data_IF_511572634545
#
_entry.id   IF_511572634545
#
_cell.length_a   1.000
_cell.length_b   1.000
_cell.length_c   1.000
_cell.angle_alpha   90.00
_cell.angle_beta   90.00
_cell.angle_gamma   90.00
#
_symmetry.space_group_name_H-M   'P 1'
#
loop_
_entity.id
_entity.type
_entity.pdbx_description
1 polymer ?
#
# COMPACT_ATOMS: atom_id res chain seq x y z
N UNK A 1 -60.70 6.76 23.89
CA UNK A 1 -61.35 6.80 23.22
C UNK A 1 -61.63 7.60 22.00
N UNK A 2 -61.64 7.37 20.90
CA UNK A 2 -62.21 7.74 19.57
C UNK A 2 -61.24 7.53 18.62
N UNK A 3 -62.22 6.80 17.48
CA UNK A 3 -61.66 7.02 16.07
C UNK A 3 -60.56 6.42 15.42
N UNK A 4 -60.95 4.67 15.29
CA UNK A 4 -60.84 4.31 13.85
C UNK A 4 -61.87 3.08 13.27
N UNK A 5 -63.15 3.82 13.60
CA UNK A 5 -64.36 3.27 12.39
C UNK A 5 -64.04 3.74 10.81
N UNK A 6 -63.71 2.84 10.56
CA UNK A 6 -62.92 3.08 8.80
C UNK A 6 -62.97 1.57 8.49
N UNK A 7 -63.63 1.41 7.79
CA UNK A 7 -63.76 -0.17 6.97
C UNK A 7 -64.81 -0.93 7.83
N UNK A 8 -65.83 -0.83 8.00
CA UNK A 8 -67.05 -1.71 7.54
C UNK A 8 -67.05 -2.56 6.11
N UNK A 9 -66.18 -3.24 6.83
CA UNK A 9 -65.96 -4.34 5.24
C UNK A 9 -66.23 -5.98 5.89
N UNK A 10 -67.42 -6.50 5.73
CA UNK A 10 -67.53 -7.40 5.69
C UNK A 10 -66.91 -8.25 4.20
N UNK A 11 -65.76 -8.46 4.57
CA UNK A 11 -65.45 -9.42 3.50
C UNK A 11 -65.79 -10.68 3.68
N UNK A 12 -67.06 -11.34 2.72
CA UNK A 12 -66.99 -12.14 3.10
C UNK A 12 -66.38 -12.94 1.84
N UNK A 13 -65.32 -13.46 2.23
CA UNK A 13 -64.11 -13.67 1.71
C UNK A 13 -64.50 -14.93 1.06
N UNK A 14 -65.27 -15.18 -0.13
CA UNK A 14 -65.69 -16.35 -0.59
C UNK A 14 -65.16 -17.58 -0.08
N UNK A 15 -66.15 -18.67 0.28
CA UNK A 15 -65.62 -20.18 1.29
C UNK A 15 -64.63 -20.42 0.45
N UNK A 16 -65.13 -20.50 -1.13
CA UNK A 16 -64.07 -21.24 -2.07
C UNK A 16 -62.60 -20.84 -2.68
N UNK A 17 -62.17 -19.65 -2.02
CA UNK A 17 -61.16 -19.06 -2.10
C UNK A 17 -60.89 -19.41 -0.60
N UNK A 18 -60.89 -19.68 0.33
CA UNK A 18 -60.34 -20.00 2.08
C UNK A 18 -60.58 -21.29 1.85
N UNK A 19 -61.25 -21.84 0.96
CA UNK A 19 -60.76 -23.75 1.09
C UNK A 19 -59.67 -24.18 -0.05
N UNK A 20 -60.03 -23.15 -1.12
CA UNK A 20 -58.68 -23.05 -1.91
C UNK A 20 -57.03 -22.78 -1.42
N UNK A 21 -56.97 -21.74 -0.09
CA UNK A 21 -55.64 -21.33 0.29
C UNK A 21 -55.30 -22.57 1.51
N UNK A 22 -56.49 -23.24 1.92
CA UNK A 22 -56.35 -24.00 2.25
C UNK A 22 -55.86 -25.58 2.17
N UNK A 23 -56.17 -26.11 1.10
CA UNK A 23 -55.64 -26.84 -0.05
C UNK A 23 -54.69 -26.77 -0.50
N UNK A 24 -54.05 -25.76 -1.13
CA UNK A 24 -52.48 -25.46 -1.41
C UNK A 24 -51.73 -25.39 -0.29
N UNK A 25 -52.29 -24.90 1.33
CA UNK A 25 -51.21 -24.98 2.02
C UNK A 25 -50.97 -26.60 2.43
N UNK A 26 -51.90 -27.46 2.37
CA UNK A 26 -52.05 -28.93 2.53
C UNK A 26 -51.36 -29.07 2.15
N UNK A 27 -51.20 -29.11 0.39
CA UNK A 27 -50.39 -29.70 -0.27
C UNK A 27 -49.30 -29.33 -0.45
N UNK A 28 -48.56 -28.00 -0.19
CA UNK A 28 -47.06 -27.41 0.92
C UNK A 28 -46.58 -28.26 1.59
N UNK A 29 -47.39 -28.45 2.64
CA UNK A 29 -46.97 -29.12 3.33
C UNK A 29 -46.39 -30.48 3.47
N UNK A 30 -47.48 -31.45 2.54
CA UNK A 30 -47.45 -32.19 2.38
C UNK A 30 -45.77 -32.50 1.11
N UNK A 31 -45.59 -31.86 0.54
CA UNK A 31 -44.68 -32.04 -0.41
C UNK A 31 -43.15 -31.37 0.13
N UNK A 32 -43.12 -30.82 1.31
CA UNK A 32 -42.19 -30.75 2.09
C UNK A 32 -41.78 -31.46 3.27
N UNK A 33 -43.19 -32.09 3.74
CA UNK A 33 -43.34 -33.73 4.49
C UNK A 33 -42.29 -34.62 3.66
N UNK A 34 -42.35 -34.87 2.87
CA UNK A 34 -41.87 -36.09 1.54
C UNK A 34 -40.39 -35.11 1.13
N UNK A 35 -40.41 -34.49 0.99
CA UNK A 35 -38.81 -33.68 1.12
C UNK A 35 -37.98 -33.64 2.27
N UNK A 36 -38.56 -34.00 3.37
CA UNK A 36 -37.69 -34.45 4.48
C UNK A 36 -37.74 -35.85 4.82
N UNK A 37 -38.73 -36.58 4.60
CA UNK A 37 -38.28 -37.67 4.96
C UNK A 37 -37.88 -38.34 4.03
N UNK A 38 -37.80 -38.39 2.37
CA UNK A 38 -36.81 -39.01 1.30
C UNK A 38 -35.27 -38.72 1.81
N UNK A 39 -35.16 -36.62 2.45
CA UNK A 39 -33.82 -37.03 2.72
C UNK A 39 -33.39 -37.53 4.18
N UNK A 40 -34.66 -38.09 5.40
CA UNK A 40 -33.97 -38.50 6.45
C UNK A 40 -34.38 -40.27 6.01
N UNK A 41 -34.29 -40.95 5.03
CA UNK A 41 -34.36 -42.49 5.05
C UNK A 41 -32.75 -42.35 3.51
N UNK A 42 -32.75 -41.99 3.33
CA UNK A 42 -31.85 -41.81 1.94
C UNK A 42 -30.11 -41.49 3.14
N UNK A 43 -30.43 -41.63 4.32
CA UNK A 43 -28.94 -41.13 4.53
C UNK A 43 -28.78 -41.34 6.81
N UNK A 44 -28.59 -42.01 6.88
CA UNK A 44 -27.46 -42.56 8.00
C UNK A 44 -26.72 -40.87 8.94
N UNK A 45 -27.28 -39.96 9.14
CA UNK A 45 -26.58 -38.65 9.12
C UNK A 45 -26.61 -38.01 10.16
N UNK A 46 -25.12 -37.73 10.97
CA UNK A 46 -25.38 -37.01 12.71
C UNK A 46 -26.38 -35.84 12.65
N UNK A 47 -27.20 -35.67 13.32
CA UNK A 47 -28.55 -34.37 13.16
C UNK A 47 -28.00 -33.00 13.38
N UNK A 48 -27.32 -32.88 14.20
CA UNK A 48 -26.52 -31.72 14.33
C UNK A 48 -25.67 -30.91 13.31
N UNK A 49 -25.15 -31.08 12.46
CA UNK A 49 -24.77 -31.02 11.30
C UNK A 49 -25.76 -30.06 10.53
N UNK A 50 -26.64 -31.07 10.14
CA UNK A 50 -27.71 -31.09 9.24
C UNK A 50 -28.45 -29.71 9.96
N UNK A 51 -29.00 -29.50 10.94
CA UNK A 51 -29.43 -28.82 11.79
C UNK A 51 -28.81 -27.26 11.67
N UNK A 52 -27.35 -27.27 11.88
CA UNK A 52 -26.54 -26.09 11.74
C UNK A 52 -26.90 -25.08 10.41
N UNK A 53 -26.64 -26.17 8.90
CA UNK A 53 -26.70 -25.74 7.90
C UNK A 53 -28.25 -25.26 7.37
N UNK A 54 -29.36 -26.42 7.63
CA UNK A 54 -30.94 -25.54 7.67
C UNK A 54 -31.29 -24.72 9.12
N UNK A 55 -30.74 -24.61 9.51
CA UNK A 55 -31.99 -23.89 10.90
C UNK A 55 -32.67 -22.73 10.57
N UNK A 56 -32.26 -22.23 9.56
CA UNK A 56 -33.21 -20.83 8.76
C UNK A 56 -33.95 -21.11 8.27
N UNK A 57 -33.95 -22.41 7.24
CA UNK A 57 -35.07 -22.95 6.55
C UNK A 57 -36.04 -23.61 7.39
N UNK A 58 -35.60 -24.11 8.48
CA UNK A 58 -36.59 -24.79 9.36
C UNK A 58 -37.27 -23.68 10.30
N UNK A 59 -36.37 -22.63 10.86
CA UNK A 59 -37.25 -21.63 11.91
C UNK A 59 -38.85 -20.67 10.81
N UNK A 60 -37.92 -20.80 9.23
CA UNK A 60 -39.06 -20.37 8.22
C UNK A 60 -40.20 -21.05 8.30
N UNK A 61 -40.10 -22.26 8.02
CA UNK A 61 -40.96 -23.41 8.09
C UNK A 61 -42.34 -23.08 9.01
N UNK A 62 -41.56 -23.39 10.30
CA UNK A 62 -42.06 -23.34 11.46
C UNK A 62 -43.02 -22.16 11.27
N UNK A 63 -42.62 -21.15 11.53
CA UNK A 63 -43.43 -19.89 11.00
C UNK A 63 -43.98 -20.02 10.36
N UNK A 64 -44.37 -20.38 8.67
CA UNK A 64 -45.18 -20.57 7.94
C UNK A 64 -46.23 -21.73 8.42
N UNK A 65 -45.79 -22.72 8.73
CA UNK A 65 -47.19 -23.85 9.58
C UNK A 65 -47.85 -22.98 10.63
N UNK A 66 -47.45 -22.72 11.73
CA UNK A 66 -47.68 -21.82 12.90
C UNK A 66 -48.82 -20.60 12.17
N UNK A 67 -48.43 -20.04 11.32
CA UNK A 67 -49.40 -18.92 10.25
C UNK A 67 -50.86 -19.80 9.56
N UNK A 68 -50.55 -20.99 8.85
CA UNK A 68 -51.67 -21.72 8.46
C UNK A 68 -52.41 -22.40 9.25
N UNK A 69 -52.19 -22.26 10.54
CA UNK A 69 -52.82 -23.78 11.45
C UNK A 69 -54.17 -23.60 11.79
N UNK A 70 -54.22 -21.91 12.63
CA UNK A 70 -55.91 -21.40 12.95
C UNK A 70 -56.89 -21.52 11.72
N UNK A 71 -56.17 -20.92 10.00
CA UNK A 71 -57.06 -21.29 9.23
C UNK A 71 -57.55 -22.55 8.77
N UNK A 72 -56.71 -23.44 8.73
CA UNK A 72 -56.95 -24.85 8.78
C UNK A 72 -58.10 -25.44 9.97
N UNK A 73 -57.70 -25.41 11.21
CA UNK A 73 -58.71 -25.20 12.16
C UNK A 73 -60.02 -24.69 12.25
N UNK A 74 -59.78 -23.43 11.42
CA UNK A 74 -61.16 -23.23 11.40
C UNK A 74 -62.17 -23.47 10.16
N UNK A 75 -61.52 -23.92 9.04
CA UNK A 75 -62.13 -24.52 7.75
C UNK A 75 -62.78 -25.63 8.60
N UNK A 76 -62.09 -26.62 9.45
CA UNK A 76 -63.10 -27.64 10.30
C UNK A 76 -63.78 -27.52 11.01
N UNK A 77 -63.77 -26.85 11.56
CA UNK A 77 -64.81 -25.89 12.21
C UNK A 77 -64.66 -26.26 13.90
N UNK A 78 -63.32 -26.21 14.00
CA UNK A 78 -62.77 -26.37 15.12
C UNK A 78 -63.32 -25.38 16.08
N UNK A 79 -63.69 -23.90 15.79
CA UNK A 79 -63.81 -22.96 16.62
C UNK A 79 -65.72 -22.70 16.74
N UNK A 80 -66.28 -23.83 16.37
CA UNK A 80 -67.68 -24.19 16.75
C UNK A 80 -68.23 -23.94 18.26
N UNK A 81 -69.48 -23.59 18.55
CA UNK A 81 -69.38 -23.75 20.09
C UNK A 81 -70.13 -25.60 20.30
N UNK A 82 -69.10 -25.41 21.43
CA UNK A 82 -68.86 -26.96 22.20
C UNK A 82 -67.69 -28.42 21.45
N UNK A 83 -66.75 -27.13 20.38
CA UNK A 83 -65.39 -28.04 20.17
C UNK A 83 -64.45 -27.55 21.09
N UNK A 84 -63.46 -27.78 20.46
CA UNK A 84 -61.71 -28.00 21.38
C UNK A 84 -61.57 -26.58 21.32
N UNK A 85 -61.35 -25.31 20.36
CA UNK A 85 -61.04 -24.33 20.08
C UNK A 85 -61.97 -23.06 20.31
N UNK A 86 -63.53 -23.72 21.21
CA UNK A 86 -64.30 -22.64 21.08
C UNK A 86 -63.90 -21.61 21.99
N UNK A 87 -64.24 -20.21 21.59
CA UNK A 87 -63.47 -19.37 22.79
C UNK A 87 -62.22 -19.18 22.56
N UNK A 88 -61.46 -19.28 21.79
CA UNK A 88 -59.67 -19.08 21.69
C UNK A 88 -59.44 -18.11 21.03
N UNK A 89 -58.59 -16.94 21.64
CA UNK A 89 -58.27 -15.90 21.29
C UNK A 89 -57.23 -15.69 19.80
N UNK A 90 -57.71 -15.80 19.02
CA UNK A 90 -56.84 -15.88 17.32
C UNK A 90 -56.65 -14.99 17.28
N UNK A 91 -56.99 -13.14 17.69
CA UNK A 91 -56.39 -12.30 17.76
C UNK A 91 -55.02 -11.90 18.33
N UNK A 92 -55.09 -12.80 19.51
CA UNK A 92 -53.92 -12.70 20.57
C UNK A 92 -52.96 -13.48 19.75
N UNK A 93 -53.30 -14.37 19.41
CA UNK A 93 -51.95 -15.30 18.50
C UNK A 93 -51.79 -15.17 17.47
N UNK A 94 -51.91 -14.46 16.59
CA UNK A 94 -51.66 -13.52 15.16
C UNK A 94 -50.67 -12.55 15.76
N UNK A 95 -51.09 -11.85 16.68
CA UNK A 95 -50.41 -10.31 17.26
C UNK A 95 -49.08 -10.59 18.01
N UNK A 96 -49.46 -12.10 19.04
CA UNK A 96 -48.28 -13.09 18.99
C UNK A 96 -47.22 -13.15 17.81
N UNK A 97 -47.51 -13.69 17.16
CA UNK A 97 -46.57 -13.98 16.38
C UNK A 97 -45.81 -12.95 14.83
N UNK A 98 -46.89 -12.11 14.92
CA UNK A 98 -46.43 -10.71 14.67
C UNK A 98 -45.61 -9.81 15.10
N UNK A 99 -45.54 -9.52 16.40
CA UNK A 99 -44.90 -9.28 17.41
C UNK A 99 -43.64 -9.97 17.56
N UNK A 100 -43.46 -11.21 17.32
CA UNK A 100 -42.07 -12.25 17.20
C UNK A 100 -41.46 -11.62 16.78
N UNK A 101 -42.10 -11.80 14.90
CA UNK A 101 -41.35 -11.17 14.07
C UNK A 101 -40.69 -10.31 14.29
N UNK A 102 -41.44 -9.14 14.40
CA UNK A 102 -41.05 -7.34 14.39
C UNK A 102 -39.65 -7.59 15.34
N UNK A 103 -40.15 -8.36 16.47
CA UNK A 103 -38.81 -8.30 17.54
C UNK A 103 -37.33 -8.83 17.16
N UNK A 104 -38.00 -10.13 16.22
CA UNK A 104 -36.42 -10.45 15.93
C UNK A 104 -36.28 -9.92 14.53
N UNK A 105 -36.72 -8.87 14.07
CA UNK A 105 -36.21 -8.24 12.76
C UNK A 105 -35.84 -7.46 13.32
N UNK A 106 -36.39 -6.57 14.63
CA UNK A 106 -35.65 -5.64 15.59
C UNK A 106 -33.92 -6.04 16.33
N UNK A 107 -34.08 -6.83 16.35
CA UNK A 107 -32.61 -7.32 16.83
C UNK A 107 -31.88 -7.30 15.81
N UNK A 108 -32.12 -8.07 14.79
CA UNK A 108 -31.38 -8.65 13.82
C UNK A 108 -31.09 -7.43 13.17
N UNK A 109 -31.90 -5.90 12.85
CA UNK A 109 -31.28 -4.85 12.90
C UNK A 109 -30.39 -3.72 13.48
N UNK A 110 -30.68 -4.13 14.80
CA UNK A 110 -30.03 -3.60 15.53
C UNK A 110 -28.74 -4.14 15.51
N UNK A 111 -28.14 -5.49 16.05
CA UNK A 111 -27.10 -6.10 15.88
C UNK A 111 -26.20 -5.57 15.07
N UNK A 112 -26.97 -5.99 13.17
CA UNK A 112 -26.39 -5.39 12.43
C UNK A 112 -25.95 -3.64 12.33
N UNK A 113 -26.21 -3.08 13.21
CA UNK A 113 -25.72 -1.47 12.79
C UNK A 113 -24.84 -1.47 14.20
N UNK A 114 -25.02 -2.04 15.00
CA UNK A 114 -24.13 -2.36 16.66
C UNK A 114 -22.76 -2.88 15.67
N UNK A 115 -23.06 -3.84 14.31
CA UNK A 115 -21.76 -4.69 14.13
C UNK A 115 -21.23 -3.67 13.06
N UNK A 116 -21.55 -2.83 12.24
CA UNK A 116 -20.90 -1.80 11.49
C UNK A 116 -20.36 -0.57 12.28
N UNK A 117 -21.09 0.14 13.33
CA UNK A 117 -20.02 0.75 14.08
C UNK A 117 -18.84 0.03 14.69
N UNK A 118 -19.11 -0.76 15.59
CA UNK A 118 -18.08 -1.47 16.40
C UNK A 118 -16.87 -1.79 15.15
N UNK A 119 -17.38 -1.92 13.71
CA UNK A 119 -16.37 -2.22 12.89
C UNK A 119 -15.66 -1.18 12.15
N UNK A 120 -16.36 0.04 12.05
CA UNK A 120 -16.21 1.50 11.66
C UNK A 120 -15.56 2.18 13.59
N UNK A 121 -15.68 2.14 13.94
CA UNK A 121 -14.66 2.38 15.60
C UNK A 121 -13.60 1.92 15.45
N UNK A 122 -13.31 0.42 15.27
CA UNK A 122 -11.99 -0.40 15.62
C UNK A 122 -10.90 0.33 14.51
N UNK A 123 -11.57 0.98 13.25
CA UNK A 123 -10.67 0.74 12.13
C UNK A 123 -10.49 2.82 12.95
N UNK A 124 -11.12 3.88 12.92
CA UNK A 124 -10.62 4.96 13.65
C UNK A 124 -9.81 4.88 14.58
N UNK A 125 -10.24 3.84 15.57
CA UNK A 125 -9.04 4.15 16.81
C UNK A 125 -8.12 3.10 17.15
N UNK A 126 -7.37 2.54 15.92
CA UNK A 126 -6.43 1.83 15.77
C UNK A 126 -5.54 1.98 14.29
N UNK A 127 -5.07 3.35 14.24
CA UNK A 127 -4.58 3.70 13.20
C UNK A 127 -2.96 3.47 13.51
N UNK A 128 -1.81 2.77 12.60
CA UNK A 128 -0.58 3.01 12.97
C UNK A 128 -0.23 3.73 12.67
N UNK A 129 0.73 4.68 14.29
CA UNK A 129 1.51 5.89 14.29
C UNK A 129 3.09 5.76 14.24
N UNK A 130 3.65 6.21 13.48
CA UNK A 130 4.90 6.06 13.29
C UNK A 130 6.07 7.38 13.37
N UNK A 131 6.58 6.87 14.36
CA UNK A 131 8.41 7.81 14.43
C UNK A 131 8.85 7.78 14.12
N UNK A 132 9.82 8.83 13.42
CA UNK A 132 10.63 8.33 12.94
C UNK A 132 12.21 9.02 13.38
N UNK A 133 13.77 8.59 13.07
CA UNK A 133 14.92 9.16 13.80
C UNK A 133 15.77 8.56 12.73
N UNK A 134 17.23 9.77 12.69
CA UNK A 134 18.17 9.12 11.58
C UNK A 134 19.56 9.06 12.93
N UNK A 135 20.04 8.16 12.30
CA UNK A 135 21.24 7.59 13.16
C UNK A 135 22.16 7.58 11.79
N UNK A 136 22.78 8.33 12.00
CA UNK A 136 24.45 8.47 10.82
C UNK A 136 25.39 7.35 11.03
N UNK A 137 25.59 6.36 10.29
CA UNK A 137 26.12 5.50 10.01
C UNK A 137 27.49 5.34 9.63
N UNK A 138 28.67 5.27 10.31
CA UNK A 138 29.93 5.00 9.80
C UNK A 138 30.31 4.52 8.68
N UNK A 139 31.00 5.34 7.44
CA UNK A 139 31.59 5.35 6.47
C UNK A 139 31.97 3.99 5.86
N UNK A 140 32.48 2.48 6.68
CA UNK A 140 32.51 1.34 6.86
C UNK A 140 31.86 0.34 6.60
N UNK A 141 30.19 0.84 6.81
CA UNK A 141 29.35 0.13 6.30
C UNK A 141 29.02 -0.30 5.04
N UNK A 142 28.52 -1.92 4.55
CA UNK A 142 29.13 -2.44 3.62
C UNK A 142 27.35 -2.45 2.79
N UNK A 143 26.72 -2.74 3.70
CA UNK A 143 25.65 -2.75 2.63
C UNK A 143 24.12 -1.97 3.43
N UNK A 144 23.49 -1.36 2.23
CA UNK A 144 22.14 -0.49 2.15
C UNK A 144 21.16 -1.32 1.75
N UNK A 145 20.04 -0.51 2.18
CA UNK A 145 18.67 -1.17 2.01
C UNK A 145 18.32 -0.76 0.77
N UNK A 146 18.49 0.57 0.80
CA UNK A 146 17.68 1.41 0.00
C UNK A 146 18.93 2.43 -0.99
N UNK A 147 18.97 2.86 -2.00
CA UNK A 147 19.84 3.79 -2.23
C UNK A 147 18.82 4.81 -2.93
N UNK A 148 19.67 5.99 -2.17
CA UNK A 148 18.67 7.67 -2.99
C UNK A 148 19.72 8.37 -3.75
N UNK A 149 19.38 8.56 -4.86
CA UNK A 149 20.01 9.53 -5.97
C UNK A 149 19.20 10.73 -6.10
N UNK A 150 19.58 12.10 -5.23
CA UNK A 150 19.14 13.20 -5.44
C UNK A 150 20.26 13.80 -6.83
N UNK A 151 19.32 14.46 -8.00
CA UNK A 151 19.89 15.13 -8.90
C UNK A 151 20.43 14.40 -9.88
N UNK A 152 19.28 13.55 -10.27
CA UNK A 152 19.53 12.24 -11.85
C UNK A 152 20.61 12.92 -12.85
N UNK A 153 19.77 13.99 -13.49
CA UNK A 153 21.00 14.75 -14.05
C UNK A 153 22.76 15.27 -14.47
N UNK A 154 22.63 15.75 -12.95
CA UNK A 154 24.00 15.73 -12.49
C UNK A 154 25.04 14.27 -12.65
N UNK A 155 24.20 13.38 -11.90
CA UNK A 155 25.00 12.07 -11.67
C UNK A 155 24.62 11.81 -13.42
N UNK A 156 23.82 11.55 -14.26
CA UNK A 156 24.01 11.13 -15.71
C UNK A 156 25.42 12.05 -16.56
N UNK A 157 25.77 13.18 -15.82
CA UNK A 157 26.26 14.06 -16.61
C UNK A 157 27.55 13.53 -16.44
N UNK A 158 27.73 13.48 -14.74
CA UNK A 158 29.11 13.07 -13.99
C UNK A 158 29.42 11.55 -14.44
N UNK A 159 28.65 10.74 -14.36
CA UNK A 159 28.68 9.16 -15.37
C UNK A 159 29.40 9.70 -16.67
N UNK A 160 28.65 10.11 -17.66
CA UNK A 160 29.02 10.42 -19.01
C UNK A 160 30.80 11.00 -19.13
N UNK A 161 31.14 11.92 -18.58
CA UNK A 161 31.97 12.60 -18.43
C UNK A 161 33.52 11.78 -18.08
N UNK A 162 33.07 11.09 -16.50
CA UNK A 162 33.95 10.15 -16.39
C UNK A 162 34.17 8.69 -17.26
N UNK A 163 33.26 8.20 -18.34
CA UNK A 163 33.34 7.41 -18.90
C UNK A 163 34.10 7.82 -20.00
N UNK A 164 34.27 9.24 -20.53
CA UNK A 164 34.70 10.07 -21.85
C UNK A 164 36.29 9.94 -21.07
N UNK A 165 36.33 10.67 -20.04
CA UNK A 165 37.95 10.54 -19.07
C UNK A 165 38.75 9.87 -19.53
N UNK A 166 37.72 7.89 -19.60
CA UNK A 166 38.37 7.33 -19.00
C UNK A 166 39.32 6.66 -20.52
N UNK A 167 37.78 6.64 -21.55
CA UNK A 167 38.53 6.53 -22.81
C UNK A 167 39.52 7.70 -23.05
N UNK A 168 39.54 8.37 -22.86
CA UNK A 168 40.55 9.69 -23.51
C UNK A 168 41.68 9.41 -22.82
N UNK A 169 41.96 8.77 -21.78
CA UNK A 169 42.91 8.37 -20.46
C UNK A 169 43.62 7.24 -21.46
N UNK A 170 42.53 5.98 -22.06
CA UNK A 170 43.46 4.94 -22.92
C UNK A 170 44.28 5.44 -24.59
N UNK A 171 42.97 6.65 -24.95
CA UNK A 171 43.81 7.19 -26.16
C UNK A 171 45.18 7.99 -26.09
N UNK A 172 45.57 8.45 -24.83
CA UNK A 172 46.64 8.91 -24.55
C UNK A 172 47.60 8.10 -24.02
N UNK A 173 47.42 7.06 -23.60
CA UNK A 173 48.21 6.24 -22.81
C UNK A 173 49.22 5.64 -24.38
N UNK A 174 48.09 5.42 -25.36
CA UNK A 174 48.06 4.80 -26.60
C UNK A 174 49.11 5.35 -27.81
N UNK A 175 48.89 6.58 -27.94
CA UNK A 175 49.60 7.78 -28.74
C UNK A 175 50.80 7.92 -28.12
N UNK A 176 50.94 7.88 -26.57
CA UNK A 176 52.56 7.93 -25.97
C UNK A 176 52.66 6.98 -26.40
N UNK A 177 52.74 5.66 -25.88
CA UNK A 177 53.21 4.65 -26.63
C UNK A 177 53.85 4.56 -27.84
N UNK A 178 53.15 4.87 -28.81
CA UNK A 178 52.90 4.75 -30.03
C UNK A 178 54.48 5.50 -30.61
N UNK A 179 54.04 7.22 -30.33
CA UNK A 179 55.39 8.17 -30.34
C UNK A 179 56.64 7.68 -29.51
N UNK A 180 56.61 7.03 -28.95
CA UNK A 180 57.92 6.45 -28.37
C UNK A 180 58.27 5.25 -29.22
N UNK A 181 57.73 4.40 -29.78
CA UNK A 181 58.23 3.45 -30.44
C UNK A 181 58.81 4.14 -32.21
N UNK A 182 57.68 5.04 -32.78
CA UNK A 182 58.77 5.50 -33.55
C UNK A 182 59.45 6.51 -33.50
N UNK A 183 59.69 6.80 -32.19
CA UNK A 183 61.33 7.74 -32.08
C UNK A 183 62.27 6.76 -31.58
N UNK A 184 61.85 5.20 -31.25
CA UNK A 184 63.18 4.52 -31.42
C UNK A 184 63.42 3.74 -32.83
N UNK A 185 62.48 4.12 -33.11
CA UNK A 185 62.81 3.60 -34.76
C UNK A 185 63.66 4.80 -35.56
N UNK A 186 63.24 5.99 -35.33
CA UNK A 186 63.71 7.23 -36.35
C UNK A 186 65.23 7.44 -35.50
N UNK A 187 65.50 6.84 -34.33
CA UNK A 187 66.93 6.89 -33.99
C UNK A 187 67.86 5.75 -34.65
N UNK A 188 67.60 4.86 -35.14
CA UNK A 188 67.80 3.48 -35.74
C UNK A 188 68.00 3.94 -37.54
N UNK A 189 67.19 4.87 -37.94
CA UNK A 189 67.11 4.95 -39.29
C UNK A 189 67.00 6.80 -39.72
N UNK A 190 66.73 6.99 -40.49
CA UNK A 190 67.02 8.49 -41.06
C UNK A 190 65.77 9.26 -40.82
N UNK A 191 66.10 10.39 -39.72
CA UNK A 191 65.43 11.20 -38.48
C UNK A 191 64.03 11.49 -39.72
N UNK A 192 64.30 12.17 -41.22
CA UNK A 192 63.23 13.06 -41.76
C UNK A 192 62.44 12.03 -42.15
N UNK A 193 62.62 11.13 -42.56
CA UNK A 193 61.35 9.64 -42.96
C UNK A 193 60.53 9.83 -41.69
N UNK A 194 60.50 10.12 -40.65
CA UNK A 194 59.48 9.88 -39.49
C UNK A 194 58.84 11.22 -38.72
N UNK A 195 59.54 12.43 -39.46
CA UNK A 195 59.18 13.55 -39.07
C UNK A 195 57.97 14.19 -38.75
N UNK A 196 57.37 14.14 -40.17
CA UNK A 196 55.72 13.88 -40.38
C UNK A 196 54.74 12.94 -39.34
N UNK A 197 55.32 11.81 -39.27
CA UNK A 197 54.11 11.03 -38.35
C UNK A 197 54.22 11.46 -36.93
N UNK A 198 55.60 12.34 -36.59
CA UNK A 198 55.65 12.27 -35.30
C UNK A 198 55.24 13.55 -34.94
N UNK A 199 54.89 14.70 -35.91
CA UNK A 199 54.19 15.61 -35.98
C UNK A 199 52.68 15.40 -35.74
N UNK A 200 52.14 14.78 -36.82
CA UNK A 200 50.63 14.18 -36.49
C UNK A 200 50.58 13.38 -34.89
N UNK A 201 51.27 12.53 -34.33
CA UNK A 201 50.70 12.40 -33.02
C UNK A 201 51.24 13.18 -31.72
N UNK A 202 52.41 13.99 -31.75
CA UNK A 202 52.68 15.09 -31.41
C UNK A 202 50.95 16.00 -31.27
N UNK A 203 50.57 16.08 -32.23
CA UNK A 203 49.11 16.84 -32.27
C UNK A 203 48.18 16.11 -31.88
N UNK A 204 47.67 15.01 -31.72
CA UNK A 204 47.01 14.57 -31.19
C UNK A 204 47.32 14.09 -29.80
N UNK A 205 48.15 14.40 -29.25
CA UNK A 205 48.89 14.51 -27.57
C UNK A 205 48.23 15.47 -27.02
N UNK A 206 48.68 16.28 -27.91
CA UNK A 206 47.75 17.49 -27.51
C UNK A 206 46.72 18.01 -27.32
N UNK A 207 45.96 17.60 -28.15
CA UNK A 207 44.38 18.18 -29.16
C UNK A 207 43.29 17.52 -27.26
N UNK A 208 44.27 16.12 -27.32
CA UNK A 208 43.53 14.39 -26.77
C UNK A 208 44.43 15.42 -25.06
N UNK A 209 45.24 15.87 -24.61
CA UNK A 209 45.57 16.73 -23.23
C UNK A 209 44.46 17.79 -22.83
N UNK A 210 44.04 18.64 -24.15
CA UNK A 210 43.54 20.01 -23.64
C UNK A 210 42.26 19.33 -23.57
N UNK A 211 41.50 18.37 -24.10
CA UNK A 211 40.33 17.46 -23.99
C UNK A 211 39.96 17.17 -22.21
N UNK A 212 40.96 16.67 -21.94
CA UNK A 212 41.15 15.95 -21.16
C UNK A 212 41.45 17.21 -19.65
N UNK A 213 41.61 18.32 -19.64
CA UNK A 213 41.36 19.51 -18.98
C UNK A 213 40.61 20.11 -18.69
N UNK A 214 39.47 20.13 -20.37
CA UNK A 214 38.16 20.39 -19.78
C UNK A 214 37.55 19.78 -19.39
N UNK A 215 37.37 18.40 -19.26
CA UNK A 215 36.58 17.30 -18.85
C UNK A 215 36.94 17.09 -17.30
N UNK A 216 38.26 17.03 -16.96
CA UNK A 216 38.67 17.49 -15.45
C UNK A 216 38.17 18.48 -14.93
N UNK A 217 38.11 19.75 -15.58
CA UNK A 217 37.45 20.75 -14.40
C UNK A 217 35.76 20.48 -15.03
N UNK A 218 35.46 19.78 -15.60
CA UNK A 218 33.81 20.06 -15.95
C UNK A 218 33.26 18.99 -14.87
N UNK A 219 33.87 18.24 -14.42
CA UNK A 219 33.63 16.83 -13.48
C UNK A 219 34.01 17.55 -11.92
N UNK A 220 35.27 18.61 -11.80
CA UNK A 220 34.87 19.11 -10.25
C UNK A 220 34.00 19.85 -10.58
N UNK A 221 33.43 20.85 -11.10
CA UNK A 221 32.60 21.67 -10.82
C UNK A 221 31.11 20.86 -10.36
N UNK A 222 30.89 19.37 -10.35
CA UNK A 222 29.83 18.87 -10.27
C UNK A 222 29.89 18.66 -8.57
N UNK A 223 29.22 19.11 -7.91
CA UNK A 223 28.97 18.73 -6.02
C UNK A 223 28.57 17.10 -6.09
N UNK A 224 29.04 16.29 -5.82
CA UNK A 224 29.23 15.16 -5.17
C UNK A 224 29.05 14.79 -3.71
N UNK A 225 27.78 14.25 -3.00
CA UNK A 225 28.51 13.54 -1.79
C UNK A 225 27.97 12.37 -1.22
N UNK A 226 28.06 11.51 -0.92
CA UNK A 226 27.34 10.05 -0.32
C UNK A 226 27.49 9.88 0.97
N UNK A 227 26.09 9.76 1.86
CA UNK A 227 26.08 9.67 3.04
C UNK A 227 25.08 8.47 3.40
N UNK A 228 25.81 7.80 4.66
CA UNK A 228 25.16 6.46 4.61
C UNK A 228 24.31 6.67 6.44
N UNK A 229 23.10 6.84 6.51
CA UNK A 229 22.16 6.79 7.44
C UNK A 229 21.29 5.13 7.46
N UNK A 230 21.14 5.42 9.07
CA UNK A 230 20.16 4.23 9.54
C UNK A 230 18.64 5.06 9.97
N UNK A 231 17.73 5.62 9.05
CA UNK A 231 16.23 5.52 9.19
C UNK A 231 15.28 4.76 9.96
N UNK A 232 15.43 4.82 11.32
CA UNK A 232 14.41 4.57 12.66
C UNK A 232 13.02 4.63 12.20
N UNK A 233 12.10 3.73 12.13
CA UNK A 233 10.83 3.89 11.73
C UNK A 233 10.17 3.06 13.12
N UNK A 234 9.35 3.86 14.08
CA UNK A 234 8.90 3.29 15.81
C UNK A 234 7.57 3.39 15.34
N UNK A 235 7.03 2.19 15.38
CA UNK A 235 5.22 2.41 15.35
C UNK A 235 5.41 2.24 16.84
N UNK A 236 4.32 3.51 17.52
CA UNK A 236 3.56 4.22 18.96
C UNK A 236 2.01 3.89 18.58
N UNK A 237 1.46 3.46 17.40
CA UNK A 237 0.42 3.45 17.10
C UNK A 237 -0.12 1.67 17.43
N UNK A 238 -1.19 1.57 17.45
CA UNK A 238 -1.66 0.43 18.26
C UNK A 238 -2.06 -0.95 17.33
N UNK A 239 -1.77 -0.89 16.03
CA UNK A 239 -1.92 -1.55 14.99
C UNK A 239 -0.63 -1.65 14.19
N UNK A 240 -0.20 -2.87 13.31
CA UNK A 240 0.84 -2.88 12.28
C UNK A 240 0.66 -2.63 11.45
N UNK A 241 1.98 -1.43 11.52
CA UNK A 241 2.38 -0.71 9.93
C UNK A 241 2.66 -1.62 8.58
N UNK A 242 2.20 -1.50 7.30
CA UNK A 242 2.42 -2.31 6.18
C UNK A 242 3.40 -1.36 5.51
N UNK A 243 4.98 -0.71 5.68
CA UNK A 243 5.63 -0.31 4.68
C UNK A 243 5.16 -0.41 2.85
N UNK A 244 4.49 0.44 1.98
CA UNK A 244 4.18 0.06 1.03
C UNK A 244 5.30 1.10 0.07
N UNK A 245 6.02 1.75 0.36
CA UNK A 245 6.71 2.34 -0.76
C UNK A 245 7.82 3.92 -0.28
N UNK A 246 8.71 4.29 -0.71
CA UNK A 246 9.47 5.31 -0.32
C UNK A 246 10.17 6.51 -1.65
N UNK A 247 9.91 7.66 -1.87
CA UNK A 247 10.18 8.01 -2.28
C UNK A 247 10.76 9.12 -1.69
N UNK A 248 11.92 10.30 -2.68
CA UNK A 248 12.43 11.39 -2.43
C UNK A 248 11.91 12.52 -3.34
N UNK A 249 11.01 13.24 -2.78
CA UNK A 249 10.36 14.79 -3.21
C UNK A 249 11.75 16.24 -2.90
N UNK A 250 12.14 16.19 -4.04
CA UNK A 250 13.32 17.39 -4.06
C UNK A 250 13.10 18.44 -4.64
N UNK A 251 13.16 19.50 -3.81
CA UNK A 251 13.02 21.12 -4.23
C UNK A 251 13.63 21.50 -5.55
N UNK A 252 12.68 22.24 -6.09
CA UNK A 252 13.11 22.97 -7.65
C UNK A 252 12.77 22.30 -9.26
N UNK A 253 12.19 21.12 -9.12
CA UNK A 253 12.56 19.84 -9.89
C UNK A 253 12.98 19.41 -10.01
N UNK A 254 14.15 19.08 -9.49
CA UNK A 254 15.41 17.92 -8.92
C UNK A 254 15.10 17.21 -9.37
N UNK A 255 15.48 15.78 -10.05
CA UNK A 255 14.96 15.07 -9.67
C UNK A 255 15.22 13.68 -9.50
N UNK A 256 14.98 13.39 -8.50
CA UNK A 256 15.23 12.24 -7.45
C UNK A 256 14.78 10.91 -7.75
N UNK A 257 15.34 9.61 -6.87
CA UNK A 257 15.20 8.60 -6.96
C UNK A 257 15.24 7.83 -6.42
N UNK A 258 14.34 6.68 -5.42
CA UNK A 258 15.10 5.85 -4.72
C UNK A 258 14.70 4.15 -5.25
N UNK A 259 15.68 3.46 -4.63
CA UNK A 259 15.62 2.56 -5.20
C UNK A 259 16.00 1.09 -4.12
N UNK A 260 15.61 -0.22 -4.16
CA UNK A 260 16.08 -1.05 -3.27
C UNK A 260 17.27 -1.21 -3.57
N UNK A 261 17.86 -1.93 -2.71
CA UNK A 261 19.55 -2.71 -2.88
C UNK A 261 19.13 -4.28 -3.39
N UNK A 262 18.92 -4.36 -4.72
CA UNK A 262 19.08 -5.84 -5.35
C UNK A 262 19.84 -6.32 -6.12
N UNK A 263 21.27 -6.71 -5.53
CA UNK A 263 22.22 -7.43 -6.03
C UNK A 263 23.51 -6.56 -6.11
N UNK A 264 24.63 -7.05 -7.04
CA UNK A 264 25.84 -6.34 -7.12
C UNK A 264 25.75 -4.82 -7.32
N UNK A 265 26.45 -3.94 -6.53
CA UNK A 265 26.79 -2.70 -6.78
C UNK A 265 26.73 -2.25 -8.58
N UNK A 266 27.57 -2.87 -9.29
CA UNK A 266 27.37 -3.30 -11.04
C UNK A 266 25.75 -2.56 -11.70
N UNK A 267 24.82 -3.09 -10.71
CA UNK A 267 23.55 -2.80 -11.42
C UNK A 267 22.70 -1.33 -11.12
N UNK A 268 23.32 -0.27 -10.20
CA UNK A 268 22.91 0.52 -9.58
C UNK A 268 23.05 1.75 -10.68
N UNK A 269 24.27 1.58 -11.66
CA UNK A 269 23.83 2.38 -13.14
C UNK A 269 22.59 2.32 -13.42
N UNK A 270 22.46 1.30 -13.92
CA UNK A 270 21.41 1.08 -14.95
C UNK A 270 19.96 1.02 -14.40
N UNK A 271 19.79 0.75 -12.59
CA UNK A 271 18.10 1.07 -12.44
C UNK A 271 18.36 2.58 -11.78
N UNK A 272 19.65 3.00 -12.03
CA UNK A 272 19.19 5.04 -11.50
C UNK A 272 18.54 5.48 -13.57
N UNK A 273 18.54 4.86 -14.17
CA UNK A 273 18.55 5.32 -15.15
C UNK A 273 16.97 4.74 -15.59
N UNK A 274 16.46 3.51 -15.09
CA UNK A 274 14.95 2.84 -14.86
C UNK A 274 14.01 4.04 -14.78
N UNK A 275 13.01 4.09 -15.43
CA UNK A 275 11.65 4.93 -15.53
C UNK A 275 11.06 5.22 -13.63
N UNK A 276 11.14 4.30 -12.60
CA UNK A 276 10.79 4.16 -11.66
C UNK A 276 11.57 4.97 -10.82
N UNK A 277 10.47 6.09 -9.84
CA UNK A 277 11.03 7.32 -9.21
C UNK A 277 10.98 6.61 -7.52
N UNK A 278 10.31 5.53 -7.29
CA UNK A 278 9.68 4.98 -6.36
C UNK A 278 10.37 3.59 -5.65
N UNK A 279 10.51 3.17 -4.81
CA UNK A 279 10.88 2.01 -4.28
C UNK A 279 10.18 1.26 -3.43
N UNK A 280 9.37 0.34 -3.85
CA UNK A 280 8.21 -0.43 -3.07
C UNK A 280 8.86 -1.45 -2.13
N UNK A 281 8.76 -0.89 -0.83
CA UNK A 281 9.09 -1.40 0.24
C UNK A 281 8.11 -2.46 1.06
N UNK A 282 7.29 -3.29 -0.02
CA UNK A 282 5.98 -3.80 0.87
C UNK A 282 6.18 -5.15 1.53
N UNK A 283 7.80 -5.70 1.46
CA UNK A 283 8.33 -6.27 2.74
C UNK A 283 8.69 -5.96 4.17
N UNK A 284 8.76 -4.83 4.37
CA UNK A 284 8.42 -4.32 6.25
C UNK A 284 7.35 -4.36 6.55
N UNK A 285 7.10 -4.47 7.62
CA UNK A 285 5.92 -4.51 8.50
C UNK A 285 6.81 -3.77 9.85
N UNK A 286 6.00 -2.88 10.49
CA UNK A 286 6.02 -2.35 11.76
C UNK A 286 5.30 -2.47 13.19
N UNK A 287 5.31 -4.00 13.72
CA UNK A 287 4.62 -3.87 14.31
C UNK A 287 4.02 -3.05 15.96
N UNK A 288 3.23 -3.44 16.27
CA UNK A 288 2.57 -2.59 17.42
C UNK A 288 3.40 -2.14 18.13
N UNK A 289 4.34 -0.78 18.86
CA UNK A 289 5.29 -0.78 19.97
C UNK A 289 6.90 -1.20 19.25
N UNK A 290 6.96 -1.90 17.65
CA UNK A 290 8.15 -2.43 17.53
C UNK A 290 8.92 -1.03 16.93
N UNK A 291 10.34 -1.51 16.67
CA UNK A 291 10.96 -0.17 15.69
C UNK A 291 12.00 -1.46 15.13
N UNK A 292 11.49 -0.45 13.31
CA UNK A 292 12.61 -1.27 11.98
C UNK A 292 13.86 -0.27 11.68
N UNK A 293 14.76 -0.34 11.29
CA UNK A 293 15.72 0.28 10.84
C UNK A 293 15.88 0.05 9.42
N UNK A 294 16.08 0.72 8.51
CA UNK A 294 15.73 0.74 6.92
C UNK A 294 17.73 1.91 7.03
N UNK A 295 18.95 1.34 6.58
CA UNK A 295 19.78 1.70 6.05
C UNK A 295 19.77 2.23 4.91
N UNK A 296 20.09 3.51 4.40
CA UNK A 296 19.87 4.20 3.38
C UNK A 296 21.01 5.16 3.01
N UNK A 297 21.44 4.55 1.76
CA UNK A 297 22.71 5.55 0.84
C UNK A 297 21.78 6.23 0.31
N UNK A 298 22.16 7.66 0.77
CA UNK A 298 22.01 8.86 0.03
C UNK A 298 23.28 9.67 -0.75
N UNK A 299 22.92 9.65 -2.46
CA UNK A 299 23.91 9.99 -3.61
C UNK A 299 23.45 11.65 -3.84
N UNK A 300 24.55 12.52 -3.30
CA UNK A 300 23.56 14.17 -3.73
C UNK A 300 24.67 14.07 -5.09
N UNK A 301 23.80 14.89 -6.04
CA UNK A 301 24.98 15.33 -7.45
C UNK A 301 23.84 16.68 -7.28
N UNK A 302 24.56 17.58 -7.71
CA UNK A 302 24.48 18.95 -8.19
C UNK A 302 25.73 19.83 -8.85
N UNK A 303 25.50 20.65 -10.29
CA UNK A 303 25.90 21.04 -10.90
C UNK A 303 27.16 22.25 -10.51
N UNK A 304 26.57 22.83 -8.92
CA UNK A 304 27.28 23.56 -8.48
C UNK A 304 27.38 23.75 -7.09
N UNK A 305 28.14 23.86 -6.30
CA UNK A 305 28.32 23.86 -4.90
C UNK A 305 27.07 25.22 -4.36
N UNK A 306 26.42 23.99 -3.64
CA UNK A 306 25.03 24.69 -3.26
C UNK A 306 24.94 25.03 -1.87
N UNK A 307 26.13 24.98 -1.08
CA UNK A 307 26.04 25.68 -0.04
C UNK A 307 26.24 27.51 0.23
N UNK A 308 24.95 27.85 0.59
CA UNK A 308 25.49 29.50 0.66
C UNK A 308 26.06 29.15 2.29
N UNK A 309 27.01 30.53 2.14
CA UNK A 309 27.55 30.63 3.59
C UNK A 309 26.95 30.76 4.40
N UNK A 310 26.86 30.51 5.57
CA UNK A 310 26.11 30.66 7.08
C UNK A 310 26.68 30.26 8.06
N UNK A 311 27.10 31.66 9.73
CA UNK A 311 27.67 31.52 9.90
C UNK A 311 27.71 30.75 11.10
N UNK A 312 28.92 30.38 11.59
CA UNK A 312 29.03 29.65 12.83
C UNK A 312 29.30 27.90 12.21
N UNK A 313 29.94 27.74 10.87
CA UNK A 313 30.62 26.69 10.79
C UNK A 313 29.81 25.63 10.38
N UNK A 314 28.81 25.46 10.60
CA UNK A 314 27.66 24.42 10.37
C UNK A 314 26.90 24.76 8.70
N UNK A 315 27.13 24.12 7.85
CA UNK A 315 26.00 24.37 6.77
C UNK A 315 25.37 23.29 6.31
N UNK A 316 23.91 23.93 5.92
CA UNK A 316 22.74 22.93 5.28
C UNK A 316 22.52 23.01 3.32
N UNK A 317 21.89 22.18 3.16
CA UNK A 317 21.58 21.45 1.78
C UNK A 317 20.40 20.66 1.73
N UNK A 318 19.77 21.07 0.54
CA UNK A 318 18.87 20.49 0.22
C UNK A 318 17.59 20.48 1.36
N UNK A 319 17.50 21.88 2.01
CA UNK A 319 16.62 22.09 2.91
C UNK A 319 15.05 22.29 2.09
N UNK A 320 14.18 21.21 2.89
CA UNK A 320 12.76 21.22 2.33
C UNK A 320 12.63 20.27 0.88
N UNK A 321 13.81 19.33 0.83
CA UNK A 321 13.50 18.31 0.60
C UNK A 321 12.71 17.29 1.75
N UNK A 322 12.23 16.24 1.07
CA UNK A 322 11.68 14.90 1.96
C UNK A 322 11.39 13.65 1.23
N UNK A 323 11.27 13.02 2.44
CA UNK A 323 10.96 11.45 1.97
C UNK A 323 9.33 11.72 2.08
N UNK A 324 8.63 10.81 1.12
CA UNK A 324 7.06 10.33 1.35
C UNK A 324 7.42 8.79 1.61
N UNK A 325 6.88 8.52 2.99
CA UNK A 325 6.89 6.87 3.23
C UNK A 325 5.12 6.33 3.25
N UNK A 326 4.87 5.90 2.16
CA UNK A 326 3.85 4.82 2.34
C UNK A 326 3.97 3.73 2.72
N UNK A 327 2.52 3.49 3.50
CA UNK A 327 2.24 2.47 4.15
C UNK A 327 0.93 2.09 4.18
N UNK A 328 0.60 1.14 4.75
CA UNK A 328 -0.88 0.23 5.39
C UNK A 328 -1.22 0.11 6.43
N UNK A 329 -2.35 0.42 6.91
CA UNK A 329 -2.96 -1.07 7.85
C UNK A 329 -3.14 -1.92 7.50
N UNK A 330 -3.25 -3.27 8.94
CA UNK A 330 -3.98 -4.84 8.20
C UNK A 330 -5.33 -4.40 7.46
N UNK A 331 -6.17 -3.79 7.47
CA UNK A 331 -7.27 -3.38 6.35
C UNK A 331 -6.93 -2.72 5.33
N UNK A 332 -5.46 -2.58 4.92
CA UNK A 332 -5.20 -1.61 3.49
C UNK A 332 -5.74 -0.50 3.73
N UNK A 333 -5.77 0.40 4.40
CA UNK A 333 -6.26 1.88 4.56
C UNK A 333 -4.55 2.29 4.37
N UNK A 334 -4.83 3.39 3.15
CA UNK A 334 -3.44 3.96 2.78
C UNK A 334 -2.87 5.06 3.76
N UNK A 335 -1.76 5.16 4.19
CA UNK A 335 -1.81 6.34 4.38
C UNK A 335 -0.03 7.19 3.94
N UNK A 336 0.38 7.96 4.49
CA UNK A 336 1.38 8.48 3.82
C UNK A 336 2.69 9.70 5.00
N UNK A 337 3.20 9.67 5.56
CA UNK A 337 4.01 10.64 6.26
C UNK A 337 4.84 11.45 4.99
N UNK A 338 5.32 12.63 5.71
CA UNK A 338 5.86 13.64 4.90
C UNK A 338 6.99 13.85 5.80
N UNK A 339 8.21 13.15 5.77
CA UNK A 339 9.51 13.23 6.59
C UNK A 339 10.52 14.07 5.92
N UNK A 340 10.47 15.28 6.03
CA UNK A 340 11.76 16.43 6.15
C UNK A 340 13.07 16.09 6.37
N UNK A 341 13.88 16.27 4.77
CA UNK A 341 15.40 16.15 5.66
C UNK A 341 16.07 17.32 4.72
N UNK A 342 17.30 17.26 5.21
CA UNK A 342 18.50 17.92 4.71
C UNK A 342 19.63 17.39 4.85
N UNK A 343 20.75 17.98 4.39
CA UNK A 343 21.93 17.52 4.64
C UNK A 343 22.69 18.37 5.59
N UNK A 344 23.66 18.33 6.64
CA UNK A 344 24.26 18.65 7.71
C UNK A 344 25.96 18.29 7.39
N UNK A 345 26.22 19.63 7.30
CA UNK A 345 27.88 19.83 7.04
C UNK A 345 28.14 20.34 7.83
N UNK A 346 29.42 19.61 9.08
CA UNK A 346 29.83 19.77 10.02
C UNK A 346 31.35 19.60 10.03
N UNK A 347 32.47 20.34 10.46
CA UNK A 347 33.36 19.94 10.27
C UNK A 347 33.79 18.73 9.82
N UNK A 348 33.90 18.97 8.50
CA UNK A 348 33.81 18.33 7.52
C UNK A 348 33.65 17.04 7.11
N UNK A 349 32.41 17.23 8.02
CA UNK A 349 31.59 15.42 8.27
C UNK A 349 30.28 15.81 7.55
N UNK A 350 29.35 15.37 6.55
CA UNK A 350 28.40 15.13 6.31
C UNK A 350 27.46 14.49 6.56
N UNK A 351 25.95 14.92 7.07
CA UNK A 351 25.09 13.94 7.64
C UNK A 351 23.91 14.04 6.98
N UNK A 352 22.63 13.37 7.46
CA UNK A 352 20.94 13.44 7.04
C UNK A 352 20.32 14.32 8.17
N UNK A 353 19.94 15.26 8.43
CA UNK A 353 19.15 15.77 9.71
C UNK A 353 17.65 15.28 9.22
N UNK A 354 16.96 15.37 10.07
CA UNK A 354 15.37 15.64 9.93
C UNK A 354 14.87 16.97 10.56
N UNK A 355 14.14 17.32 10.02
CA UNK A 355 13.21 18.66 11.08
C UNK A 355 12.57 17.88 11.66
N UNK A 356 12.63 17.33 12.75
CA UNK A 356 11.31 17.04 13.73
C UNK A 356 9.81 17.86 13.70
N UNK A 357 10.43 18.86 14.12
CA UNK A 357 9.32 19.96 14.02
C UNK A 357 8.40 19.75 13.15
N UNK A 358 8.70 19.36 11.97
CA UNK A 358 7.95 19.63 10.73
C UNK A 358 7.17 18.40 10.44
N UNK A 359 7.46 17.47 11.51
CA UNK A 359 6.65 15.90 10.80
C UNK A 359 5.23 15.93 12.00
N UNK A 360 4.39 15.55 10.70
CA UNK A 360 3.21 15.81 11.64
C UNK A 360 2.85 14.44 12.10
N UNK A 361 2.08 14.54 13.63
CA UNK A 361 2.12 13.29 14.46
C UNK A 361 0.98 12.48 13.58
N UNK A 362 0.08 13.10 12.76
CA UNK A 362 -1.07 11.86 11.70
C UNK A 362 -0.48 12.01 10.80
N UNK A 363 -0.39 11.01 10.21
CA UNK A 363 -0.65 10.42 9.21
C UNK A 363 -1.28 11.03 8.14
N UNK A 364 -1.23 11.55 7.16
CA UNK A 364 -2.18 11.73 5.61
C UNK A 364 -3.13 10.55 4.79
N UNK A 365 -3.98 10.57 5.16
CA UNK A 365 -5.11 9.10 4.23
C UNK A 365 -5.05 9.49 3.13
N UNK A 366 -4.90 8.45 2.58
CA UNK A 366 -4.62 8.62 0.55
C UNK A 366 -5.81 7.27 0.75
N UNK A 367 -6.90 8.09 -0.50
CA UNK A 367 -8.21 7.36 -1.09
C UNK A 367 -7.67 5.99 -1.46
N UNK A 368 -8.87 5.19 -1.09
CA UNK A 368 -8.73 3.82 -1.65
C UNK A 368 -8.52 3.74 -2.85
N UNK A 369 -8.09 3.23 -3.51
CA UNK A 369 -7.77 2.51 -4.93
C UNK A 369 -9.06 2.05 -5.39
N UNK A 370 -10.09 2.70 -6.41
CA UNK A 370 -11.21 1.85 -6.45
C UNK A 370 -11.00 0.49 -7.10
N UNK A 371 -12.29 -0.20 -6.29
CA UNK A 371 -12.11 -1.58 -6.29
C UNK A 371 -12.29 -1.67 -7.95
N UNK A 372 -11.62 -2.61 -8.23
CA UNK A 372 -11.37 -3.18 -9.75
C UNK A 372 -12.65 -3.82 -9.00
N UNK A 373 -14.05 -3.81 -9.69
CA UNK A 373 -15.03 -5.31 -9.59
C UNK A 373 -14.58 -6.11 -10.38
N UNK A 374 -13.93 -7.40 -10.04
CA UNK A 374 -13.97 -8.52 -10.53
C UNK A 374 -15.53 -9.34 -10.38
N UNK A 375 -15.60 -9.05 -12.04
CA UNK A 375 -17.35 -9.87 -12.13
C UNK A 375 -17.15 -10.96 -11.76
#
# INVERSE_FOLDING_TARGET
>A
MIGLSILGITWKVPDKIVECLAWIGVVAIFILFLAVYQCFIAKKFDIHQILKKYIVHVLVLSLLISFIIPLFSWHLGLFKKDSLLNGSDVLGYYGTIIGGVVTVMGIYCTFNYERLISAEGRKADNLPLLQFSIENVPANFISSDLYVVRGVEAFKKLHELSENDRKLKKRLNLSCYTKKKIEEKANNNNRAEFQKELEEIQKKIEDNSELKKTISQELSNIFRKTVLCKLKITNIGLQTAILSSIRLCSQNGTKSKVMIAHGPRDLYYKNVLLKDDMANIEMFAVPKEEEISLTIEFSFYDNENPFSEDNGGIQYYARGDHLLIDFTDVYRNRYRYKLPIEIVHYSSTYSIGIMHKHIPVLPIELDKPEKIEVY
#
